data_IF_516255091415
#
_entry.id   IF_516255091415
#
_cell.length_a   1.000
_cell.length_b   1.000
_cell.length_c   1.000
_cell.angle_alpha   90.00
_cell.angle_beta   90.00
_cell.angle_gamma   90.00
#
_symmetry.space_group_name_H-M   'P 1'
#
loop_
_entity.id
_entity.type
_entity.pdbx_description
1 polymer ?
#
# COMPACT_ATOMS: atom_id res chain seq x y z
N UNK A 1 -15.24 -7.67 25.41
CA UNK A 1 -15.11 -7.36 24.18
C UNK A 1 -14.33 -7.98 23.56
N UNK A 2 -14.55 -8.96 22.78
CA UNK A 2 -13.31 -9.84 22.56
C UNK A 2 -12.83 -9.10 21.22
N UNK A 3 -11.78 -8.08 21.32
CA UNK A 3 -11.24 -7.88 19.89
C UNK A 3 -11.33 -9.29 18.70
N UNK A 4 -12.03 -9.59 18.38
CA UNK A 4 -11.51 -10.76 16.86
C UNK A 4 -10.07 -10.32 16.91
N UNK A 5 -9.17 -11.06 16.96
CA UNK A 5 -7.70 -10.81 16.77
C UNK A 5 -8.03 -10.65 14.86
N UNK A 6 -7.88 -9.41 14.37
CA UNK A 6 -7.35 -9.43 12.68
C UNK A 6 -7.01 -10.24 12.27
N UNK A 7 -7.66 -10.98 11.40
CA UNK A 7 -7.73 -12.51 10.23
C UNK A 7 -6.07 -11.67 9.33
N UNK A 8 -5.10 -12.50 9.50
CA UNK A 8 -3.69 -13.01 9.46
C UNK A 8 -3.41 -11.54 7.89
N UNK A 9 -3.21 -10.89 7.47
CA UNK A 9 -3.19 -9.99 6.00
C UNK A 9 -2.41 -10.49 4.98
N UNK A 10 -3.20 -10.83 4.08
CA UNK A 10 -2.16 -11.55 2.90
C UNK A 10 -0.10 -10.82 2.72
N UNK A 11 0.11 -11.23 2.54
CA UNK A 11 1.92 -10.57 2.36
C UNK A 11 1.96 -9.60 1.17
N UNK A 12 1.08 -9.67 0.25
CA UNK A 12 1.05 -8.87 -0.84
C UNK A 12 0.57 -7.21 -0.32
N UNK A 13 -0.50 -7.14 0.66
CA UNK A 13 -1.28 -6.41 1.25
C UNK A 13 -0.37 -5.91 2.54
N UNK A 14 0.09 -6.83 3.38
CA UNK A 14 1.17 -6.26 3.93
C UNK A 14 2.19 -5.62 4.11
N UNK A 15 3.13 -5.66 2.62
CA UNK A 15 3.92 -4.85 2.31
C UNK A 15 3.33 -3.46 2.20
N UNK A 16 2.39 -3.03 1.89
CA UNK A 16 1.31 -1.82 1.79
C UNK A 16 1.88 -0.93 3.25
N UNK A 17 1.92 -2.04 4.27
CA UNK A 17 1.40 -0.97 5.65
C UNK A 17 2.73 -1.45 6.29
N UNK A 18 3.76 -2.00 5.91
CA UNK A 18 4.66 -2.62 6.78
C UNK A 18 6.28 -2.75 5.80
N UNK A 19 6.99 -2.11 6.56
CA UNK A 19 8.63 -1.66 5.66
C UNK A 19 9.09 -3.43 6.07
N UNK A 20 10.30 -3.87 5.33
CA UNK A 20 11.13 -5.16 5.62
C UNK A 20 11.62 -5.04 7.02
N UNK A 21 11.62 -4.36 7.36
CA UNK A 21 12.36 -4.10 9.13
C UNK A 21 10.73 -4.68 10.13
N UNK A 22 9.73 -5.08 9.22
CA UNK A 22 8.32 -5.70 10.11
C UNK A 22 7.96 -4.40 10.44
N UNK A 23 8.21 -3.00 10.16
CA UNK A 23 7.49 -1.70 11.02
C UNK A 23 6.49 -1.35 10.81
N UNK A 24 5.86 -0.74 11.00
CA UNK A 24 4.31 -0.19 10.58
C UNK A 24 5.05 1.64 9.52
N UNK A 25 4.48 1.43 8.53
CA UNK A 25 5.32 2.08 7.84
C UNK A 25 4.53 4.10 8.38
N UNK A 26 5.61 5.04 7.78
CA UNK A 26 4.83 6.25 8.44
C UNK A 26 3.70 6.50 8.05
N UNK A 27 3.67 6.14 6.53
CA UNK A 27 2.73 6.56 5.61
C UNK A 27 2.47 5.02 5.27
N UNK A 28 1.29 4.60 4.66
CA UNK A 28 0.97 3.39 3.99
C UNK A 28 1.03 4.15 2.60
N UNK A 29 1.37 2.70 2.00
CA UNK A 29 1.63 2.60 0.61
C UNK A 29 0.40 2.93 -0.44
N UNK A 30 -0.62 2.81 0.19
CA UNK A 30 -2.30 2.21 -0.11
C UNK A 30 -2.63 3.80 -0.75
N UNK A 31 -2.35 4.27 -1.85
CA UNK A 31 -2.48 4.76 -2.93
C UNK A 31 -4.14 5.42 -2.57
N UNK A 32 -4.32 5.95 -2.00
CA UNK A 32 -5.82 6.38 -2.46
C UNK A 32 -6.76 6.58 -3.53
N UNK A 33 -7.77 6.30 -3.74
CA UNK A 33 -8.26 5.75 -5.06
C UNK A 33 -7.60 6.23 -6.47
N UNK A 34 -7.34 4.87 -6.87
CA UNK A 34 -5.84 5.02 -7.72
C UNK A 34 -5.71 6.16 -8.80
N UNK A 35 -5.46 6.84 -8.88
CA UNK A 35 -5.37 8.33 -9.12
C UNK A 35 -5.08 7.85 -10.43
N UNK A 36 -5.59 7.41 -12.24
CA UNK A 36 -4.66 7.25 -13.12
C UNK A 36 -3.28 7.88 -13.25
N UNK A 37 -2.22 6.93 -13.95
CA UNK A 37 -1.39 6.63 -14.01
C UNK A 37 -1.05 8.24 -15.02
N UNK A 38 -0.10 9.00 -14.32
CA UNK A 38 0.56 10.00 -15.20
C UNK A 38 0.28 9.37 -16.41
N UNK A 39 -0.43 10.41 -17.25
CA UNK A 39 -0.19 9.90 -18.91
C UNK A 39 1.43 10.37 -19.09
N UNK A 40 1.97 9.46 -19.70
CA UNK A 40 3.76 9.32 -20.00
C UNK A 40 3.36 10.79 -20.92
N UNK A 41 4.23 12.00 -20.73
CA UNK A 41 4.59 13.16 -21.41
C UNK A 41 4.70 12.41 -23.22
N UNK A 42 3.74 12.13 -24.32
CA UNK A 42 4.06 11.91 -25.24
C UNK A 42 5.20 12.19 -25.73
N UNK A 43 6.78 11.55 -25.89
CA UNK A 43 7.64 12.15 -26.92
C UNK A 43 7.66 12.74 -27.86
N UNK A 44 7.47 13.76 -28.45
CA UNK A 44 7.48 14.88 -29.36
C UNK A 44 8.72 14.88 -29.93
N UNK A 45 8.96 13.79 -30.78
CA UNK A 45 10.12 13.99 -31.99
C UNK A 45 9.99 15.46 -32.47
#
# INVERSE_FOLDING_TARGET
>A
MSAKEPAPMPPSVRRLFYGPDGKLLAKPLVKGPSAPPPLKRQYRD
#
